data_IF_893906721356
#
_entry.id   IF_893906721356
#
_cell.length_a   1.000
_cell.length_b   1.000
_cell.length_c   1.000
_cell.angle_alpha   90.00
_cell.angle_beta   90.00
_cell.angle_gamma   90.00
#
_symmetry.space_group_name_H-M   'P 1'
#
loop_
_entity.id
_entity.type
_entity.pdbx_description
1 polymer ?
#
# COMPACT_ATOMS: atom_id res chain seq x y z
N UNK A 1 -1.94 12.78 -25.23
CA UNK A 1 -3.07 11.81 -24.33
C UNK A 1 -3.49 11.95 -23.43
N UNK A 2 -4.70 12.49 -22.96
CA UNK A 2 -4.63 13.16 -21.59
C UNK A 2 -4.63 12.12 -20.51
N UNK A 3 -4.28 11.93 -19.38
CA UNK A 3 -4.12 10.65 -18.56
C UNK A 3 -5.78 10.49 -17.42
N UNK A 4 -5.89 9.23 -17.46
CA UNK A 4 -7.58 8.84 -16.86
C UNK A 4 -6.93 8.68 -15.89
N UNK A 5 -8.09 9.36 -14.82
CA UNK A 5 -7.64 9.22 -13.21
C UNK A 5 -9.25 7.97 -13.40
N UNK A 6 -9.62 7.39 -13.82
CA UNK A 6 -9.91 6.58 -14.10
C UNK A 6 -11.45 6.23 -12.53
N UNK A 7 -12.06 7.71 -12.20
CA UNK A 7 -12.96 8.41 -11.14
C UNK A 7 -12.16 7.32 -10.04
N UNK A 8 -10.77 7.59 -9.50
CA UNK A 8 -10.20 7.16 -8.67
C UNK A 8 -11.18 7.73 -7.06
N UNK A 9 -11.43 8.64 -7.02
CA UNK A 9 -12.30 9.09 -5.39
C UNK A 9 -13.67 8.37 -4.91
N UNK A 10 -14.40 7.94 -6.25
CA UNK A 10 -15.36 6.92 -6.08
C UNK A 10 -14.79 5.71 -5.64
N UNK A 11 -14.40 5.02 -6.71
CA UNK A 11 -13.72 3.81 -6.46
C UNK A 11 -12.58 3.55 -4.95
N UNK A 12 -12.19 4.50 -4.65
CA UNK A 12 -11.28 4.86 -3.65
C UNK A 12 -12.33 4.86 -2.51
N UNK A 13 -13.39 5.48 -2.38
CA UNK A 13 -14.77 5.63 -1.46
C UNK A 13 -15.27 3.88 -1.17
N UNK A 14 -15.94 3.56 -2.26
CA UNK A 14 -16.00 2.30 -2.64
C UNK A 14 -15.61 0.88 -1.60
N UNK A 15 -13.97 1.27 -1.81
CA UNK A 15 -13.23 0.58 -1.30
C UNK A 15 -12.42 0.32 -0.10
N UNK A 16 -13.21 1.50 0.73
CA UNK A 16 -13.39 1.65 1.78
C UNK A 16 -14.06 0.98 2.62
N UNK A 17 -15.40 1.60 2.10
CA UNK A 17 -16.38 0.58 2.70
C UNK A 17 -16.45 -0.64 1.96
N UNK A 18 -16.02 -1.27 1.27
CA UNK A 18 -15.88 -2.57 1.21
C UNK A 18 -14.44 -3.26 2.78
N UNK A 19 -13.69 -2.29 2.61
CA UNK A 19 -12.62 -2.68 3.53
C UNK A 19 -13.11 -2.76 4.54
N UNK A 20 -13.25 -2.05 5.34
CA UNK A 20 -14.29 -1.81 6.68
C UNK A 20 -15.60 -3.13 6.88
N UNK A 21 -16.58 -2.91 5.39
CA UNK A 21 -17.67 -4.12 5.93
C UNK A 21 -17.14 -5.19 5.97
N UNK A 22 -15.62 -5.74 5.36
CA UNK A 22 -15.24 -6.92 5.58
C UNK A 22 -14.93 -7.36 6.87
N UNK A 23 -14.10 -6.38 7.35
CA UNK A 23 -13.59 -6.35 8.96
C UNK A 23 -14.89 -6.56 9.88
N UNK A 24 -15.75 -5.73 10.09
CA UNK A 24 -16.88 -6.05 10.40
C UNK A 24 -17.28 -7.15 10.43
N UNK A 25 -17.69 -7.91 9.42
CA UNK A 25 -17.98 -9.28 9.36
C UNK A 25 -16.93 -10.34 9.62
N UNK A 26 -15.46 -10.36 9.40
CA UNK A 26 -15.08 -11.30 10.54
C UNK A 26 -14.75 -10.88 11.65
N UNK A 27 -15.13 -9.57 12.41
CA UNK A 27 -15.57 -9.42 13.47
C UNK A 27 -16.60 -10.17 14.53
N UNK A 28 -18.08 -10.11 13.79
CA UNK A 28 -18.90 -10.98 13.72
C UNK A 28 -18.88 -12.38 14.15
N UNK A 29 -17.90 -12.87 13.02
CA UNK A 29 -17.88 -14.38 12.83
C UNK A 29 -16.79 -15.08 13.80
N UNK A 30 -15.79 -13.72 14.87
CA UNK A 30 -15.33 -14.13 16.06
C UNK A 30 -16.44 -14.15 16.96
N UNK A 31 -16.73 -13.39 17.44
CA UNK A 31 -17.78 -13.46 18.06
C UNK A 31 -18.94 -14.16 18.41
N UNK A 32 -19.61 -15.16 17.26
CA UNK A 32 -20.14 -15.54 17.14
C UNK A 32 -19.40 -17.41 17.32
N UNK A 33 -18.13 -17.19 17.02
CA UNK A 33 -17.49 -18.47 17.37
C UNK A 33 -16.95 -18.39 18.83
N UNK A 34 -17.12 -17.62 19.84
CA UNK A 34 -16.84 -17.25 21.33
C UNK A 34 -14.99 -17.46 20.98
N UNK A 35 -14.89 -17.06 20.02
CA UNK A 35 -12.94 -16.71 20.25
C UNK A 35 -12.56 -15.24 20.48
N UNK A 36 -13.22 -14.91 21.61
CA UNK A 36 -12.84 -13.25 21.82
C UNK A 36 -11.95 -12.64 21.97
N UNK A 37 -10.88 -13.61 22.40
CA UNK A 37 -9.45 -13.34 23.32
C UNK A 37 -8.28 -13.25 21.84
N UNK A 38 -8.43 -13.45 20.65
CA UNK A 38 -7.58 -13.53 20.12
C UNK A 38 -7.24 -12.34 18.75
N UNK A 39 -7.44 -11.33 18.96
CA UNK A 39 -7.21 -10.02 18.68
C UNK A 39 -7.84 -10.03 17.60
N UNK A 40 -7.62 -8.45 16.56
CA UNK A 40 -8.31 -9.17 15.53
C UNK A 40 -7.48 -9.78 14.31
N UNK A 41 -6.81 -10.44 14.35
CA UNK A 41 -5.78 -10.90 13.90
C UNK A 41 -6.54 -11.84 12.80
N UNK A 42 -7.64 -12.48 12.64
CA UNK A 42 -8.62 -13.03 11.88
C UNK A 42 -8.56 -11.94 10.92
N UNK A 43 -8.89 -10.83 10.84
CA UNK A 43 -9.20 -9.75 10.17
C UNK A 43 -7.85 -9.78 9.50
N UNK A 44 -7.04 -9.13 10.25
CA UNK A 44 -5.85 -9.52 9.57
C UNK A 44 -5.79 -10.45 7.85
N UNK A 45 -5.90 -11.93 8.54
CA UNK A 45 -5.47 -12.92 7.23
C UNK A 45 -6.73 -12.97 6.46
N UNK A 46 -7.73 -12.53 6.36
CA UNK A 46 -9.00 -12.17 5.26
C UNK A 46 -8.20 -11.41 4.07
N UNK A 47 -7.42 -12.19 2.95
CA UNK A 47 -6.42 -11.42 1.94
C UNK A 47 -7.11 -10.53 0.71
N UNK A 48 -8.74 -10.25 1.67
CA UNK A 48 -9.67 -9.36 0.39
C UNK A 48 -9.77 -7.75 0.71
N UNK A 49 -9.06 -8.13 1.95
CA UNK A 49 -9.75 -6.32 2.57
C UNK A 49 -9.32 -5.50 1.59
N UNK A 50 -8.04 -5.11 0.73
CA UNK A 50 -7.72 -4.55 -0.44
C UNK A 50 -7.90 -4.55 -1.78
N UNK A 51 -9.13 -5.60 -1.56
CA UNK A 51 -9.52 -5.96 -3.41
C UNK A 51 -10.30 -4.52 -4.13
N UNK A 52 -10.85 -3.97 -3.15
CA UNK A 52 -10.99 -2.97 -3.72
C UNK A 52 -10.13 -1.83 -4.97
N UNK A 53 -9.23 -1.32 -3.82
CA UNK A 53 -8.02 -0.81 -4.65
C UNK A 53 -7.10 -1.47 -5.52
N UNK A 54 -7.33 -2.69 -5.39
CA UNK A 54 -6.66 -3.82 -6.25
C UNK A 54 -7.22 -3.55 -7.83
N UNK A 55 -8.80 -3.20 -7.72
CA UNK A 55 -9.58 -3.32 -8.85
C UNK A 55 -9.49 -1.58 -9.34
N UNK A 56 -9.32 -0.69 -8.66
CA UNK A 56 -8.72 0.80 -8.73
C UNK A 56 -7.09 0.78 -9.87
N UNK A 57 -6.31 0.08 -9.44
CA UNK A 57 -5.10 0.22 -10.11
C UNK A 57 -5.42 -1.04 -11.53
N UNK A 58 -5.95 -1.66 -11.44
CA UNK A 58 -6.33 -2.26 -12.94
C UNK A 58 -7.13 -1.81 -13.58
N UNK A 59 -8.18 -1.13 -13.64
CA UNK A 59 -8.86 -0.04 -14.01
C UNK A 59 -7.91 1.36 -14.66
N UNK A 60 -6.93 1.79 -13.73
CA UNK A 60 -5.62 2.83 -14.02
C UNK A 60 -5.02 2.04 -15.12
N UNK A 61 -4.55 1.38 -15.21
CA UNK A 61 -4.11 0.26 -16.44
C UNK A 61 -4.82 0.35 -17.46
N UNK A 62 -5.90 -0.12 -17.50
CA UNK A 62 -6.70 -0.16 -18.65
C UNK A 62 -7.11 1.31 -18.98
N UNK A 63 -7.23 1.92 -18.51
CA UNK A 63 -7.83 3.88 -19.02
C UNK A 63 -6.49 4.14 -19.44
N UNK A 64 -5.11 4.01 -19.26
CA UNK A 64 -4.08 4.49 -19.53
C UNK A 64 -3.21 3.68 -20.72
N UNK A 65 -3.91 3.19 -21.02
CA UNK A 65 -3.69 2.46 -22.57
C UNK A 65 -2.76 1.11 -22.35
N UNK A 66 -2.55 0.73 -21.73
CA UNK A 66 -2.58 -1.02 -21.29
C UNK A 66 -3.54 -1.93 -21.45
N UNK A 67 -4.58 -2.14 -22.14
CA UNK A 67 -6.00 -2.88 -22.02
C UNK A 67 -5.48 -4.20 -22.03
N UNK A 68 -4.26 -4.23 -22.66
CA UNK A 68 -4.14 -6.09 -22.99
C UNK A 68 -2.90 -6.65 -21.70
N UNK A 69 -2.63 -5.30 -20.87
CA UNK A 69 -1.67 -5.51 -20.21
C UNK A 69 -2.09 -7.07 -19.13
N UNK A 70 -0.79 -8.26 -18.41
CA UNK A 70 -0.90 -8.90 -18.05
C UNK A 70 -1.03 -8.48 -16.30
N UNK A 71 -2.59 -8.40 -15.47
CA UNK A 71 -2.63 -7.86 -14.41
C UNK A 71 -2.49 -9.88 -13.35
N UNK A 72 -1.51 -9.90 -12.87
CA UNK A 72 -1.83 -10.70 -11.85
C UNK A 72 -2.31 -10.70 -10.67
N UNK A 73 -3.38 -11.68 -9.71
CA UNK A 73 -3.97 -11.19 -9.02
C UNK A 73 -4.00 -12.93 -8.19
N UNK A 74 -3.61 -14.00 -8.78
CA UNK A 74 -3.43 -14.81 -8.18
C UNK A 74 -1.91 -15.62 -7.92
N UNK A 75 -1.96 -15.58 -6.49
CA UNK A 75 -1.33 -16.50 -5.67
C UNK A 75 0.30 -16.06 -6.66
N UNK A 76 0.16 -17.24 -7.35
CA UNK A 76 0.78 -18.18 -8.42
C UNK A 76 1.86 -17.18 -9.21
N UNK A 77 0.99 -16.21 -9.74
CA UNK A 77 1.84 -15.58 -10.33
C UNK A 77 1.88 -14.16 -10.19
N UNK A 78 1.93 -13.73 -8.57
CA UNK A 78 2.08 -12.42 -8.05
C UNK A 78 3.80 -12.98 -7.32
N UNK A 79 4.52 -14.03 -7.31
CA UNK A 79 5.72 -13.84 -7.18
C UNK A 79 7.44 -13.61 -8.37
N UNK A 80 7.84 -12.52 -8.15
CA UNK A 80 9.44 -12.18 -8.35
C UNK A 80 10.35 -12.41 -7.95
N UNK A 81 11.32 -13.49 -8.70
CA UNK A 81 12.77 -13.07 -8.13
C UNK A 81 13.13 -12.35 -7.05
N UNK A 82 13.79 -12.43 -5.98
CA UNK A 82 14.49 -11.66 -5.15
C UNK A 82 15.97 -11.55 -5.24
N UNK A 83 16.92 -10.65 -4.84
CA UNK A 83 18.05 -10.83 -4.88
C UNK A 83 18.58 -11.57 -3.11
N UNK A 84 17.92 -11.04 -2.13
CA UNK A 84 18.60 -11.46 -0.77
C UNK A 84 17.56 -12.99 -0.31
N UNK A 85 16.65 -12.96 -1.42
CA UNK A 85 15.78 -14.49 -1.28
C UNK A 85 15.48 -15.01 -2.22
N UNK A 86 15.01 -15.68 -2.51
CA UNK A 86 14.73 -16.71 -3.39
C UNK A 86 13.43 -16.07 -4.72
N UNK A 87 12.34 -15.86 -3.73
CA UNK A 87 11.13 -14.98 -4.18
C UNK A 87 10.86 -13.94 -3.18
N UNK A 88 9.56 -13.29 -3.98
CA UNK A 88 8.30 -12.34 -3.05
C UNK A 88 7.03 -11.97 -3.71
N UNK A 89 6.67 -12.46 -3.00
CA UNK A 89 5.14 -12.72 -3.29
C UNK A 89 4.47 -10.54 -3.46
N UNK A 90 3.95 -10.40 -4.46
CA UNK A 90 3.66 -9.10 -4.37
C UNK A 90 1.93 -8.79 -4.11
N UNK A 91 1.82 -7.98 -4.10
CA UNK A 91 0.22 -7.42 -3.99
C UNK A 91 -0.63 -7.47 -5.37
N UNK A 92 0.31 -6.37 -6.10
CA UNK A 92 -0.33 -6.61 -7.78
C UNK A 92 1.09 -6.36 -8.02
N UNK A 93 1.21 -6.98 -9.32
CA UNK A 93 2.13 -7.31 -10.68
C UNK A 93 1.16 -7.08 -11.95
N UNK A 94 1.58 -5.70 -12.67
CA UNK A 94 1.66 -5.37 -14.21
C UNK A 94 2.74 -6.16 -15.03
N UNK A 95 2.41 -6.97 -16.17
CA UNK A 95 3.41 -7.15 -17.00
C UNK A 95 2.69 -6.53 -18.45
N UNK A 96 3.77 -6.14 -19.27
CA UNK A 96 3.45 -6.18 -20.84
C UNK A 96 4.42 -6.71 -21.50
N UNK A 97 4.53 -7.61 -22.34
CA UNK A 97 5.10 -8.25 -23.34
C UNK A 97 6.10 -8.58 -23.08
N UNK A 98 6.03 -9.28 -21.65
CA UNK A 98 7.09 -9.94 -20.89
C UNK A 98 8.26 -9.14 -19.92
N UNK A 99 7.90 -7.84 -20.24
CA UNK A 99 8.29 -6.60 -18.99
C UNK A 99 7.13 -6.43 -17.87
N UNK A 100 8.42 -6.09 -16.86
CA UNK A 100 7.80 -5.84 -15.43
C UNK A 100 7.46 -3.88 -15.50
N UNK A 101 6.20 -3.58 -15.46
CA UNK A 101 5.77 -2.64 -16.01
C UNK A 101 5.77 -2.10 -14.34
N UNK A 102 4.78 -2.51 -13.45
CA UNK A 102 4.65 -2.18 -12.37
C UNK A 102 4.67 -3.26 -10.95
N UNK A 103 4.76 -3.05 -10.41
CA UNK A 103 5.00 -3.70 -8.80
C UNK A 103 4.65 -2.95 -8.13
N UNK A 104 2.88 -3.72 -6.89
CA UNK A 104 2.61 -2.80 -6.41
C UNK A 104 2.06 -3.19 -4.53
N UNK A 105 2.53 -3.02 -3.52
CA UNK A 105 2.24 -3.68 -2.04
C UNK A 105 1.10 -2.84 -1.69
N UNK A 106 -0.07 -3.34 -1.50
CA UNK A 106 -0.99 -2.85 -0.35
C UNK A 106 -0.89 -3.52 1.03
N UNK A 107 -1.20 -2.34 2.01
CA UNK A 107 -0.74 -2.42 3.52
C UNK A 107 -1.84 -1.81 4.26
N UNK A 108 -2.43 -2.41 5.06
CA UNK A 108 -3.32 -2.03 6.21
C UNK A 108 -2.59 -1.96 7.76
N UNK A 109 -3.31 -1.00 8.70
CA UNK A 109 -2.95 -1.13 9.92
C UNK A 109 -4.25 -0.27 10.14
N UNK A 110 -5.06 -1.31 11.53
CA UNK A 110 -6.13 -1.35 12.25
C UNK A 110 -5.65 -1.53 13.35
N UNK A 111 -6.31 -0.73 14.61
CA UNK A 111 -5.43 -0.70 16.20
C UNK A 111 -5.90 -2.17 16.05
N UNK A 112 -5.83 -2.60 17.97
CA UNK A 112 -4.75 -1.80 18.86
C UNK A 112 -3.37 -1.63 18.43
N UNK A 113 -2.74 -2.55 18.20
CA UNK A 113 -1.57 -3.01 17.59
C UNK A 113 -0.34 -1.63 16.90
N UNK A 114 -1.03 -0.41 16.96
CA UNK A 114 -0.19 0.56 15.89
C UNK A 114 1.37 0.76 16.20
N UNK A 115 2.38 0.39 17.55
CA UNK A 115 3.61 0.02 17.31
C UNK A 115 4.32 -0.70 16.78
N UNK A 116 4.12 -1.99 17.20
CA UNK A 116 4.64 -3.04 16.83
C UNK A 116 4.30 -3.31 15.34
N UNK A 117 3.21 -3.01 15.02
CA UNK A 117 3.45 -3.12 13.34
C UNK A 117 3.58 -1.76 12.80
N UNK A 118 3.90 -0.60 13.12
CA UNK A 118 4.68 0.08 12.45
C UNK A 118 6.49 -0.12 12.31
N UNK A 119 6.98 -0.52 12.94
CA UNK A 119 8.34 -0.72 13.18
C UNK A 119 8.01 -2.14 12.04
N UNK A 120 7.09 -3.08 11.95
CA UNK A 120 7.44 -4.31 11.23
C UNK A 120 6.99 -3.55 9.95
N UNK A 121 6.10 -2.64 9.22
CA UNK A 121 5.60 -2.15 8.42
C UNK A 121 6.93 -1.18 8.01
N UNK A 122 7.57 -0.80 8.85
CA UNK A 122 8.92 0.00 8.02
C UNK A 122 9.96 -0.82 7.75
N UNK A 123 10.30 -2.12 8.16
CA UNK A 123 11.28 -3.15 8.23
C UNK A 123 10.81 -3.92 6.74
N UNK A 124 9.39 -4.05 6.32
CA UNK A 124 8.78 -5.13 5.23
C UNK A 124 9.77 -3.96 4.32
N UNK A 125 8.79 -2.95 4.39
CA UNK A 125 8.66 -1.61 3.32
C UNK A 125 10.18 -1.60 2.26
N UNK A 126 11.19 -1.06 3.60
CA UNK A 126 12.49 -0.55 3.25
C UNK A 126 12.78 -2.16 2.41
N UNK A 127 12.89 -2.97 3.11
CA UNK A 127 13.72 -4.84 3.23
C UNK A 127 13.19 -4.82 1.69
N UNK A 128 11.19 -4.79 1.12
CA UNK A 128 10.83 -5.00 0.01
C UNK A 128 11.84 -4.16 -1.07
N UNK A 129 11.78 -3.05 -0.95
CA UNK A 129 11.81 -2.40 -1.88
C UNK A 129 13.48 -2.20 -2.26
N UNK A 130 14.55 -2.68 -1.29
CA UNK A 130 15.92 -2.70 -1.57
C UNK A 130 16.36 -4.05 -2.23
N UNK A 131 15.39 -5.26 -2.15
CA UNK A 131 15.74 -6.40 -2.20
C UNK A 131 14.73 -6.12 -4.44
N UNK A 132 13.93 -5.99 -4.39
CA UNK A 132 13.59 -5.35 -5.25
C UNK A 132 14.75 -4.60 -6.79
N UNK A 133 15.02 -3.49 -5.91
CA UNK A 133 15.92 -2.67 -6.91
C UNK A 133 17.12 -3.57 -7.00
N UNK A 134 18.35 -4.53 -6.16
CA UNK A 134 18.83 -5.08 -6.27
C UNK A 134 18.68 -6.28 -7.11
N UNK A 135 18.03 -6.85 -7.33
CA UNK A 135 17.49 -8.03 -8.32
C UNK A 135 17.10 -7.34 -9.51
N UNK A 136 16.90 -5.92 -9.52
CA UNK A 136 16.14 -5.32 -11.14
C UNK A 136 18.18 -4.86 -11.54
N UNK A 137 18.91 -4.49 -10.74
CA UNK A 137 20.39 -4.45 -11.46
C UNK A 137 20.84 -5.29 -11.67
N UNK A 138 20.84 -6.46 -11.20
CA UNK A 138 21.36 -7.97 -11.40
C UNK A 138 20.55 -8.46 -12.80
N UNK A 139 19.85 -7.52 -13.26
CA UNK A 139 18.81 -8.19 -14.51
C UNK A 139 17.90 -8.82 -14.39
N UNK A 140 17.51 -9.49 -13.08
CA UNK A 140 16.64 -10.71 -12.91
C UNK A 140 15.15 -10.62 -13.58
N UNK A 141 15.02 -9.14 -14.05
CA UNK A 141 13.56 -9.11 -14.71
C UNK A 141 14.12 -8.64 -16.38
N UNK A 142 15.49 -8.97 -16.94
CA UNK A 142 15.96 -8.89 -18.02
C UNK A 142 15.94 -7.42 -18.32
N UNK A 143 16.12 -7.15 -19.72
CA UNK A 143 16.41 -5.53 -19.87
C UNK A 143 15.01 -4.86 -20.09
N UNK A 144 14.69 -4.11 -18.89
CA UNK A 144 13.17 -3.83 -19.26
C UNK A 144 13.65 -2.00 -18.85
N UNK A 145 12.64 -1.35 -18.99
CA UNK A 145 12.81 -0.01 -18.32
C UNK A 145 12.57 -0.10 -16.79
N UNK A 146 12.98 0.74 -16.16
CA UNK A 146 13.14 0.49 -14.65
C UNK A 146 10.74 0.94 -14.34
N UNK A 147 10.58 -0.42 -13.74
CA UNK A 147 9.02 -0.47 -13.12
C UNK A 147 8.85 0.55 -12.56
N UNK A 148 7.35 0.55 -12.50
CA UNK A 148 6.87 1.22 -11.46
C UNK A 148 6.74 0.75 -9.86
N UNK A 149 7.39 1.05 -8.87
CA UNK A 149 7.24 0.89 -7.44
C UNK A 149 6.35 1.62 -6.90
N UNK A 150 5.20 1.04 -6.17
CA UNK A 150 3.98 1.57 -5.29
C UNK A 150 3.93 1.16 -4.09
N UNK A 151 3.39 1.95 -3.01
CA UNK A 151 2.79 1.53 -1.73
C UNK A 151 1.66 1.75 -1.85
N UNK A 152 0.83 1.15 -1.15
CA UNK A 152 -0.70 2.33 -0.85
C UNK A 152 -0.78 1.49 0.47
N UNK A 153 -1.03 2.51 1.59
CA UNK A 153 -1.46 1.87 2.82
C UNK A 153 -2.91 2.61 3.07
N UNK A 154 -3.52 1.85 4.21
CA UNK A 154 -4.91 2.37 4.52
C UNK A 154 -4.21 2.43 6.30
N UNK A 155 -4.34 3.48 7.17
CA UNK A 155 -4.75 3.00 8.21
C UNK A 155 -5.70 3.85 9.55
N UNK A 156 -6.07 3.22 10.10
CA UNK A 156 -7.41 3.40 10.91
C UNK A 156 -7.00 4.59 11.54
N UNK A 157 -7.88 5.62 11.30
CA UNK A 157 -8.30 6.96 12.18
C UNK A 157 -8.93 6.91 13.36
N UNK A 158 -7.85 6.40 14.14
CA UNK A 158 -8.57 6.06 15.88
C UNK A 158 -8.04 7.26 16.87
N UNK A 159 -7.96 7.45 17.73
CA UNK A 159 -7.92 8.11 19.10
C UNK A 159 -6.20 7.77 19.59
N UNK A 160 -6.48 6.38 19.16
CA UNK A 160 -5.01 6.15 19.70
C UNK A 160 -4.15 6.54 18.72
N UNK A 161 -4.53 6.29 17.05
CA UNK A 161 -3.31 6.69 16.55
C UNK A 161 -3.17 8.17 16.13
N UNK A 162 -4.19 8.55 16.74
CA UNK A 162 -3.82 10.26 16.68
C UNK A 162 -3.71 10.82 18.16
N UNK A 163 -3.26 9.81 18.64
CA UNK A 163 -2.87 10.53 20.20
C UNK A 163 -0.95 10.61 19.49
N UNK A 164 -0.61 11.60 20.83
CA UNK A 164 1.22 11.88 20.54
C UNK A 164 1.63 10.28 20.74
N UNK A 165 3.28 9.86 20.86
CA UNK A 165 3.87 8.64 21.39
C UNK A 165 5.08 9.26 21.52
N UNK A 166 5.45 9.50 22.80
CA UNK A 166 6.89 9.12 23.19
C UNK A 166 7.67 8.48 22.39
N UNK A 167 9.12 9.04 21.74
CA UNK A 167 10.02 8.31 21.33
C UNK A 167 11.06 9.00 22.31
N UNK A 168 12.26 7.01 22.81
CA UNK A 168 13.08 7.61 23.58
C UNK A 168 14.22 6.72 23.15
N UNK A 169 15.46 7.13 23.08
CA UNK A 169 16.39 6.45 22.82
C UNK A 169 17.82 6.56 23.85
N UNK A 170 18.28 5.89 24.82
CA UNK A 170 18.77 6.26 25.83
C UNK A 170 20.26 6.50 25.49
N UNK A 171 20.71 6.51 24.30
CA UNK A 171 21.84 6.39 24.14
C UNK A 171 21.94 7.90 23.20
N UNK A 172 21.61 8.54 21.85
CA UNK A 172 21.52 8.97 20.65
C UNK A 172 19.86 9.88 21.08
N UNK A 173 19.94 11.05 20.89
CA UNK A 173 18.47 11.86 20.18
C UNK A 173 17.97 11.14 18.83
N UNK A 174 16.79 10.84 19.52
CA UNK A 174 15.77 10.70 18.44
C UNK A 174 15.63 11.66 17.17
N UNK A 175 15.56 11.82 16.18
CA UNK A 175 15.13 12.57 15.31
C UNK A 175 14.19 13.39 15.44
N UNK A 176 14.14 15.07 15.49
CA UNK A 176 13.07 16.06 15.90
C UNK A 176 11.71 15.38 15.23
N UNK A 177 11.96 15.21 13.77
CA UNK A 177 10.31 15.00 12.82
C UNK A 177 9.67 13.49 13.70
N UNK A 178 10.38 13.07 14.87
CA UNK A 178 9.72 11.69 15.10
C UNK A 178 9.05 11.94 16.93
N UNK A 179 9.46 13.47 17.05
CA UNK A 179 9.45 13.88 19.13
C UNK A 179 8.16 14.17 18.95
N UNK A 180 7.65 13.58 19.25
CA UNK A 180 5.26 13.31 20.05
C UNK A 180 4.64 13.52 18.94
N UNK A 181 4.96 12.80 17.81
CA UNK A 181 4.03 12.53 16.61
C UNK A 181 3.16 11.37 16.97
N UNK A 182 2.01 11.32 16.41
CA UNK A 182 0.94 10.15 16.57
C UNK A 182 1.04 9.21 15.54
N UNK A 183 1.01 8.44 15.62
CA UNK A 183 1.02 7.19 14.60
C UNK A 183 1.14 7.29 13.38
N UNK A 184 -0.39 8.11 13.09
CA UNK A 184 -0.98 8.47 11.69
C UNK A 184 -0.02 9.36 10.77
N UNK A 185 1.27 10.37 11.86
CA UNK A 185 2.41 11.04 11.57
C UNK A 185 3.14 10.55 10.89
N UNK A 186 3.74 9.44 11.80
CA UNK A 186 4.90 8.48 11.67
C UNK A 186 4.65 7.86 10.12
N UNK A 187 3.76 7.13 9.77
CA UNK A 187 2.95 6.52 8.75
C UNK A 187 3.33 7.18 7.56
N UNK A 188 3.13 8.88 7.66
CA UNK A 188 3.02 9.71 6.76
C UNK A 188 4.65 9.98 6.62
N UNK A 189 5.21 9.91 7.52
CA UNK A 189 6.70 10.29 7.52
C UNK A 189 7.54 9.28 6.81
N UNK A 190 7.17 8.03 7.19
CA UNK A 190 7.65 6.88 6.37
C UNK A 190 7.33 6.93 4.75
N UNK A 191 6.27 6.64 4.53
CA UNK A 191 5.72 7.02 3.27
C UNK A 191 6.70 7.96 2.21
N UNK A 192 6.64 9.17 3.09
CA UNK A 192 7.64 10.33 2.12
C UNK A 192 9.33 9.85 2.10
N UNK A 193 9.35 9.40 3.14
CA UNK A 193 10.61 9.18 3.10
C UNK A 193 11.07 7.58 2.13
N UNK A 194 9.78 7.04 1.81
CA UNK A 194 9.98 5.77 0.96
C UNK A 194 10.20 6.47 -0.47
N UNK A 195 9.87 7.41 -0.80
CA UNK A 195 9.80 7.94 -1.74
C UNK A 195 10.88 8.57 -1.93
N UNK A 196 11.21 9.89 -1.28
CA UNK A 196 12.87 10.86 -1.28
C UNK A 196 13.56 10.02 -1.30
N UNK A 197 13.99 9.15 -0.71
CA UNK A 197 15.19 7.80 -0.78
C UNK A 197 14.80 6.80 -2.16
N UNK A 198 14.15 7.56 -3.33
CA UNK A 198 13.75 6.39 -4.26
C UNK A 198 13.78 4.60 -4.27
N UNK A 199 13.18 4.68 -2.87
CA UNK A 199 12.81 3.15 -2.83
C UNK A 199 11.47 2.88 -3.46
N UNK A 200 10.65 3.54 -3.38
CA UNK A 200 9.07 3.79 -3.91
C UNK A 200 9.11 4.91 -4.97
N UNK A 201 8.47 4.89 -6.37
CA UNK A 201 7.90 5.80 -7.07
C UNK A 201 7.25 6.49 -6.56
N UNK A 202 6.11 6.02 -6.05
CA UNK A 202 5.27 6.77 -4.93
C UNK A 202 4.86 5.96 -4.23
N UNK A 203 4.46 6.46 -2.64
CA UNK A 203 3.91 6.36 -1.80
C UNK A 203 2.45 6.41 -1.67
N UNK A 204 0.96 6.27 -1.13
CA UNK A 204 0.21 6.72 -0.71
C UNK A 204 -0.61 6.29 1.05
N UNK A 205 -0.50 7.12 1.60
CA UNK A 205 -1.35 6.87 2.84
C UNK A 205 -2.55 7.99 2.74
N UNK A 206 -3.59 6.43 3.30
CA UNK A 206 -5.20 7.01 3.17
C UNK A 206 -5.52 6.65 4.76
N UNK A 207 -6.04 7.76 5.33
CA UNK A 207 -6.74 7.15 6.67
C UNK A 207 -8.32 7.78 6.98
N UNK A 208 -8.63 6.26 7.48
CA UNK A 208 -10.07 6.56 7.61
C UNK A 208 -10.71 5.86 8.73
N UNK A 209 -11.83 6.18 9.21
CA UNK A 209 -12.47 5.91 10.58
C UNK A 209 -13.53 4.47 10.12
N UNK A 210 -13.69 3.86 11.19
CA UNK A 210 -14.59 2.38 11.02
C UNK A 210 -15.91 2.87 10.41
N UNK A 211 -16.12 4.01 10.44
CA UNK A 211 -17.64 4.84 10.47
C UNK A 211 -17.82 4.82 9.25
N UNK A 212 -16.58 5.31 8.03
CA UNK A 212 -16.92 4.85 7.14
C UNK A 212 -17.22 3.59 5.98
N UNK A 213 -17.58 3.04 6.46
CA UNK A 213 -17.99 1.36 6.46
C UNK A 213 -19.32 2.02 5.92
N UNK A 214 -20.01 3.03 5.98
CA UNK A 214 -21.68 3.54 5.04
C UNK A 214 -21.31 4.50 3.92
N UNK A 215 -19.78 5.55 4.64
CA UNK A 215 -19.69 6.82 3.76
C UNK A 215 -18.72 6.31 2.69
N UNK A 216 -17.36 5.26 2.82
CA UNK A 216 -16.70 5.65 2.16
C UNK A 216 -15.69 6.40 2.78
N UNK A 217 -15.64 7.42 3.74
CA UNK A 217 -14.73 8.79 3.85
C UNK A 217 -13.64 8.33 4.02
N UNK A 218 -12.44 8.83 3.56
CA UNK A 218 -10.60 9.03 3.68
C UNK A 218 -10.54 10.10 3.99
N UNK A 219 -9.21 10.10 3.88
CA UNK A 219 -8.56 11.70 4.04
C UNK A 219 -6.65 11.15 3.68
N UNK A 220 -5.93 12.34 3.51
CA UNK A 220 -4.46 12.01 3.69
C UNK A 220 -3.90 12.97 4.42
N UNK A 221 -2.63 12.86 5.10
CA UNK A 221 -2.22 13.61 5.77
C UNK A 221 -1.48 14.81 5.08
N UNK A 222 -0.83 14.47 3.81
CA UNK A 222 0.32 15.16 3.60
C UNK A 222 0.12 14.82 1.65
N UNK A 223 -0.01 16.33 1.03
CA UNK A 223 0.07 16.56 -0.62
C UNK A 223 0.41 14.96 -1.28
N UNK A 224 2.07 15.00 -0.48
CA UNK A 224 3.20 14.14 -1.16
C UNK A 224 2.73 12.49 -1.29
N UNK A 225 1.80 12.60 -0.28
CA UNK A 225 1.40 11.22 0.00
C UNK A 225 0.22 10.76 -0.18
N UNK A 226 -0.78 11.92 -0.59
CA UNK A 226 -2.10 11.59 -0.75
C UNK A 226 -2.26 10.45 -1.96
N UNK A 227 -3.95 9.58 -2.19
CA UNK A 227 -3.82 8.75 -3.32
C UNK A 227 -4.45 9.56 -4.28
N UNK A 228 -4.54 10.77 -5.02
CA UNK A 228 -3.97 11.47 -6.15
C UNK A 228 -2.70 11.64 -6.88
N UNK A 229 -2.17 11.87 -5.65
CA UNK A 229 -0.46 11.78 -5.93
C UNK A 229 -0.06 10.31 -6.39
N UNK A 230 -0.52 9.74 -5.65
CA UNK A 230 -0.12 7.98 -6.12
C UNK A 230 -1.04 7.55 -7.80
N UNK A 231 -2.46 7.91 -7.62
CA UNK A 231 -3.20 7.85 -8.79
C UNK A 231 -2.48 8.44 -10.42
N UNK A 232 -1.58 9.61 -10.04
CA UNK A 232 -1.82 10.33 -11.18
C UNK A 232 0.12 10.19 -11.55
N UNK A 233 0.59 9.75 -10.63
CA UNK A 233 1.97 8.93 -11.08
C UNK A 233 2.47 7.78 -11.68
N UNK A 234 0.58 7.39 -11.20
CA UNK A 234 1.32 6.09 -11.60
C UNK A 234 0.43 5.74 -13.16
N UNK A 235 -1.07 6.42 -13.45
CA UNK A 235 -1.63 6.64 -14.55
C UNK A 235 -0.46 7.45 -15.99
N UNK A 236 0.24 8.34 -15.27
CA UNK A 236 1.11 8.86 -15.97
C UNK A 236 2.51 7.85 -16.20
N UNK A 237 3.03 6.71 -15.39
CA UNK A 237 4.06 5.54 -15.87
C UNK A 237 3.34 4.79 -16.94
N UNK A 238 1.99 4.16 -16.80
CA UNK A 238 1.13 3.10 -17.47
C UNK A 238 0.83 3.71 -18.96
N UNK A 239 0.73 5.67 -18.99
CA UNK A 239 0.50 5.60 -20.18
C UNK A 239 1.97 6.11 -21.41
N UNK A 240 3.19 6.29 -20.25
CA UNK A 240 4.16 6.50 -20.98
C UNK A 240 4.66 5.01 -21.17
N UNK A 241 4.37 4.13 -20.56
CA UNK A 241 5.06 2.45 -21.16
C UNK A 241 4.00 2.30 -22.60
N UNK A 242 2.32 2.79 -22.13
CA UNK A 242 1.61 2.36 -23.68
C UNK A 242 1.78 3.16 -24.61
N UNK A 243 2.76 3.81 -24.81
CA UNK A 243 3.24 4.86 -26.07
C UNK A 243 4.85 4.28 -26.54
N UNK A 244 4.99 3.12 -25.97
CA UNK A 244 6.34 2.71 -26.48
C UNK A 244 5.85 1.12 -27.68
#
# INVERSE_FOLDING_TARGET
>A
MAIDLADYERKARESVMVFWGNREKARQKQVEAGTSDQGERAGVTAGKNMDGFLALVKDLVVANGLAHAEIHQKKALLTLPGFFRPTKLWDILVLHKGKLIAAVELKSQVGPSFGNNFNNRTEEAIGTAHDLWTAYREKAFGETSRPFVGWLMLVEDAPASRSPVRSRSPHFKVFQEFQGVSYLKRYDILCQKLVREQLYTTAALITSERTAVNTGEFASISEMTSLRAFVAAFAGHIAAEAAQ
#
